data_IF_809548826105
#
_entry.id   IF_809548826105
#
_cell.length_a   1.000
_cell.length_b   1.000
_cell.length_c   1.000
_cell.angle_alpha   90.00
_cell.angle_beta   90.00
_cell.angle_gamma   90.00
#
_symmetry.space_group_name_H-M   'P 1'
#
loop_
_entity.id
_entity.type
_entity.pdbx_description
1 polymer ?
#
# COMPACT_ATOMS: atom_id res chain seq x y z
N UNK A 1 11.56 -5.73 -13.54
CA UNK A 1 13.35 -6.74 -13.68
C UNK A 1 13.63 -7.89 -13.14
N UNK A 2 13.95 -8.92 -14.05
CA UNK A 2 13.56 -9.99 -14.49
C UNK A 2 14.62 -10.96 -14.19
N UNK A 3 14.92 -11.30 -12.91
CA UNK A 3 15.51 -12.09 -12.39
C UNK A 3 15.75 -13.72 -12.41
N UNK A 4 14.83 -13.65 -13.05
CA UNK A 4 14.72 -15.72 -12.79
C UNK A 4 15.14 -16.55 -14.17
N UNK A 5 15.78 -15.45 -15.26
CA UNK A 5 16.22 -15.61 -16.20
C UNK A 5 17.82 -16.21 -16.47
N UNK A 6 18.64 -16.14 -15.17
CA UNK A 6 19.85 -16.06 -15.12
C UNK A 6 21.10 -16.95 -14.28
N UNK A 7 19.65 -18.28 -13.99
CA UNK A 7 19.66 -18.96 -13.41
C UNK A 7 19.70 -20.46 -14.45
N UNK A 8 19.29 -20.53 -15.49
CA UNK A 8 19.12 -21.59 -16.29
C UNK A 8 20.28 -21.64 -17.49
N UNK A 9 21.14 -20.79 -17.40
CA UNK A 9 22.44 -21.14 -18.56
C UNK A 9 23.90 -21.81 -18.12
N UNK A 10 23.72 -22.26 -17.48
CA UNK A 10 25.09 -22.83 -16.84
C UNK A 10 24.86 -24.88 -16.63
N UNK A 11 24.32 -25.01 -17.70
CA UNK A 11 24.13 -26.56 -17.60
C UNK A 11 23.70 -26.70 -18.80
N UNK A 12 24.63 -26.80 -19.99
CA UNK A 12 24.42 -27.36 -21.19
C UNK A 12 26.18 -27.11 -21.97
N UNK A 13 26.73 -27.83 -21.71
CA UNK A 13 27.65 -28.06 -22.48
C UNK A 13 28.75 -29.14 -22.13
N UNK A 14 27.82 -30.31 -22.77
CA UNK A 14 27.80 -30.44 -24.50
C UNK A 14 29.95 -31.25 -24.03
N UNK A 15 29.63 -32.75 -23.85
CA UNK A 15 30.60 -33.84 -24.39
C UNK A 15 30.30 -35.04 -24.83
N UNK A 16 29.35 -34.87 -26.14
CA UNK A 16 29.25 -35.66 -26.90
C UNK A 16 30.89 -36.34 -27.56
N UNK A 17 31.06 -37.07 -27.06
CA UNK A 17 32.80 -38.10 -27.67
C UNK A 17 31.91 -38.99 -28.60
N UNK A 18 32.22 -38.62 -29.94
CA UNK A 18 31.97 -39.66 -31.13
C UNK A 18 33.46 -39.68 -31.83
N UNK A 19 33.71 -40.70 -31.97
CA UNK A 19 35.38 -40.18 -33.18
C UNK A 19 35.92 -41.39 -33.12
N UNK A 20 36.37 -42.92 -33.44
CA UNK A 20 37.03 -43.71 -34.63
C UNK A 20 37.93 -43.95 -32.97
N UNK A 21 37.48 -45.49 -33.85
CA UNK A 21 39.12 -46.40 -33.50
C UNK A 21 40.00 -46.21 -34.04
N UNK A 22 40.98 -46.01 -33.50
CA UNK A 22 42.29 -46.18 -34.75
C UNK A 22 42.89 -47.81 -34.95
N UNK A 23 42.50 -48.15 -35.95
CA UNK A 23 43.38 -49.51 -36.63
C UNK A 23 44.43 -49.72 -36.27
N UNK A 24 45.02 -51.52 -35.74
CA UNK A 24 46.28 -51.39 -35.22
C UNK A 24 47.14 -51.24 -36.67
N UNK A 25 48.79 -51.24 -36.37
CA UNK A 25 49.41 -51.67 -36.71
C UNK A 25 50.13 -52.50 -36.62
N UNK A 26 50.10 -53.93 -36.84
CA UNK A 26 50.83 -55.14 -36.21
C UNK A 26 52.23 -55.25 -36.85
N UNK A 27 53.72 -54.74 -35.79
CA UNK A 27 54.77 -55.06 -35.60
C UNK A 27 55.05 -55.63 -34.86
N UNK A 28 55.98 -57.45 -34.89
CA UNK A 28 56.26 -58.28 -34.66
C UNK A 28 57.88 -57.47 -33.75
N UNK A 29 57.33 -56.96 -32.13
CA UNK A 29 58.68 -56.87 -31.52
C UNK A 29 58.52 -58.08 -30.26
N UNK A 30 59.39 -59.20 -30.41
CA UNK A 30 59.88 -60.23 -29.71
C UNK A 30 60.47 -59.19 -28.41
N UNK A 31 59.54 -58.38 -27.24
CA UNK A 31 60.21 -58.07 -26.34
C UNK A 31 60.07 -59.22 -25.03
N UNK A 32 61.07 -60.08 -24.80
CA UNK A 32 60.37 -60.87 -24.20
C UNK A 32 60.15 -60.08 -22.42
N UNK A 33 58.76 -59.66 -22.14
CA UNK A 33 58.83 -59.23 -20.49
C UNK A 33 58.05 -60.50 -19.75
N UNK A 34 59.29 -61.45 -19.77
CA UNK A 34 58.66 -62.43 -18.83
C UNK A 34 58.66 -61.99 -17.65
N UNK A 35 57.26 -61.76 -17.53
CA UNK A 35 56.41 -60.89 -16.23
C UNK A 35 55.73 -61.91 -15.64
N UNK A 36 55.94 -62.99 -14.85
CA UNK A 36 55.14 -63.98 -14.09
C UNK A 36 54.31 -65.13 -14.80
N UNK A 37 53.92 -66.24 -14.23
CA UNK A 37 54.60 -67.85 -14.23
C UNK A 37 54.01 -68.25 -15.21
N UNK A 38 54.75 -68.85 -16.36
CA UNK A 38 53.90 -70.03 -17.01
C UNK A 38 53.42 -71.32 -16.55
N UNK A 39 52.75 -71.27 -15.38
CA UNK A 39 52.13 -72.57 -14.64
C UNK A 39 51.17 -72.62 -14.16
N UNK A 40 50.07 -72.60 -14.51
CA UNK A 40 48.56 -73.37 -13.80
C UNK A 40 48.16 -72.88 -12.83
N UNK A 41 47.14 -71.94 -13.11
CA UNK A 41 45.86 -71.71 -11.91
C UNK A 41 45.46 -71.57 -10.18
N UNK A 42 46.98 -71.62 -10.16
CA UNK A 42 47.16 -70.91 -8.22
C UNK A 42 47.43 -69.83 -8.17
N UNK A 43 46.64 -68.65 -7.71
CA UNK A 43 46.83 -67.55 -7.05
C UNK A 43 48.11 -67.20 -6.18
N UNK A 44 49.26 -66.42 -6.51
CA UNK A 44 50.22 -66.11 -6.02
C UNK A 44 49.96 -66.20 -4.11
N UNK A 45 50.36 -66.55 -3.06
CA UNK A 45 50.74 -67.22 -1.84
C UNK A 45 50.32 -66.00 -1.44
N UNK A 46 51.37 -64.70 -1.80
CA UNK A 46 50.89 -63.35 -0.98
C UNK A 46 49.68 -62.74 -1.19
N UNK A 47 48.78 -62.91 -2.46
CA UNK A 47 47.50 -62.39 -2.74
C UNK A 47 46.56 -63.25 -2.14
N UNK A 48 46.76 -64.71 -1.48
CA UNK A 48 45.94 -65.44 -0.80
C UNK A 48 46.06 -64.80 0.47
N UNK A 49 47.19 -64.29 0.98
CA UNK A 49 47.84 -63.78 2.68
C UNK A 49 46.82 -62.72 2.68
N UNK A 50 46.99 -61.93 1.74
CA UNK A 50 45.63 -60.39 1.40
C UNK A 50 44.45 -60.41 1.55
N UNK A 51 44.23 -61.36 1.00
CA UNK A 51 42.61 -61.85 0.75
C UNK A 51 42.35 -62.24 2.07
N UNK A 52 42.73 -63.08 2.94
CA UNK A 52 42.19 -63.82 4.39
C UNK A 52 42.30 -62.44 4.64
N UNK A 53 43.73 -61.56 5.17
CA UNK A 53 43.89 -60.69 6.32
C UNK A 53 42.80 -59.36 5.82
N UNK A 54 42.64 -59.48 4.79
CA UNK A 54 41.62 -58.09 4.27
C UNK A 54 39.95 -59.02 4.42
N UNK A 55 39.32 -59.96 4.77
CA UNK A 55 37.97 -60.73 4.72
C UNK A 55 37.97 -60.59 6.34
N UNK A 56 39.13 -61.16 7.26
CA UNK A 56 39.65 -60.77 8.51
C UNK A 56 39.06 -59.74 8.82
N UNK A 57 39.80 -58.75 9.05
CA UNK A 57 39.59 -57.19 8.70
C UNK A 57 38.32 -56.34 9.08
N UNK A 58 37.93 -57.28 7.95
CA UNK A 58 36.22 -56.61 7.27
C UNK A 58 35.75 -57.27 8.61
N UNK A 59 35.61 -58.50 8.72
CA UNK A 59 34.69 -59.47 9.87
C UNK A 59 34.81 -58.64 10.65
N UNK A 60 35.99 -58.00 11.38
CA UNK A 60 36.25 -57.51 12.88
C UNK A 60 35.66 -55.90 12.84
N UNK A 61 35.80 -55.13 11.39
CA UNK A 61 35.64 -53.78 11.33
C UNK A 61 34.04 -54.24 11.40
N UNK A 62 33.35 -55.37 10.75
CA UNK A 62 32.14 -54.97 10.55
C UNK A 62 31.27 -55.41 12.00
N UNK A 63 32.08 -56.14 13.69
CA UNK A 63 31.76 -56.27 14.70
C UNK A 63 31.96 -55.36 15.24
N UNK A 64 33.08 -54.18 14.81
CA UNK A 64 33.12 -52.40 15.21
C UNK A 64 32.05 -51.46 15.25
N UNK A 65 31.99 -52.15 13.96
CA UNK A 65 30.72 -51.30 13.25
C UNK A 65 29.23 -51.36 13.53
N UNK A 66 28.91 -52.80 13.91
CA UNK A 66 27.77 -53.17 14.77
C UNK A 66 27.49 -52.54 16.16
N UNK A 67 26.72 -51.67 16.15
CA UNK A 67 25.68 -50.83 16.88
C UNK A 67 25.04 -51.32 18.03
N UNK A 68 25.83 -50.76 19.23
CA UNK A 68 25.23 -51.30 20.61
C UNK A 68 24.16 -51.21 20.97
N UNK A 69 23.56 -49.86 19.79
CA UNK A 69 21.63 -50.04 20.27
C UNK A 69 20.85 -49.95 19.06
N UNK A 70 19.97 -50.97 19.20
CA UNK A 70 19.42 -51.33 18.07
C UNK A 70 18.59 -49.94 17.29
N UNK A 71 19.47 -49.31 16.25
CA UNK A 71 18.63 -48.00 16.00
C UNK A 71 19.70 -46.87 15.14
N UNK A 72 20.66 -47.00 15.88
CA UNK A 72 22.11 -45.78 15.16
C UNK A 72 23.16 -46.25 14.17
N UNK A 73 22.78 -47.03 13.17
CA UNK A 73 23.30 -46.98 11.75
C UNK A 73 24.41 -45.90 11.57
N UNK A 74 25.09 -45.16 11.93
CA UNK A 74 25.79 -44.54 10.87
C UNK A 74 26.26 -44.86 9.85
N UNK A 75 25.84 -44.75 8.93
CA UNK A 75 26.45 -45.75 7.43
C UNK A 75 27.64 -45.33 7.23
N UNK A 76 27.80 -43.77 7.99
CA UNK A 76 29.20 -42.86 7.13
C UNK A 76 30.72 -44.25 8.53
N UNK A 77 30.39 -44.19 9.57
CA UNK A 77 31.02 -44.88 10.66
C UNK A 77 31.54 -46.00 9.99
N UNK A 78 30.51 -47.20 9.67
CA UNK A 78 30.85 -48.12 9.20
C UNK A 78 31.71 -48.50 7.89
N UNK A 79 31.33 -47.43 6.72
CA UNK A 79 32.30 -47.31 6.00
C UNK A 79 33.64 -46.25 6.17
N UNK A 80 33.64 -45.86 6.89
CA UNK A 80 35.01 -44.96 7.52
C UNK A 80 35.97 -46.84 8.27
N UNK A 81 35.79 -47.28 8.51
CA UNK A 81 36.08 -48.26 9.29
C UNK A 81 36.46 -49.41 7.88
N UNK A 82 35.83 -49.74 7.06
CA UNK A 82 35.74 -50.91 6.21
C UNK A 82 37.16 -49.81 4.78
N UNK A 83 36.90 -48.46 4.83
CA UNK A 83 37.77 -47.87 3.83
C UNK A 83 39.41 -47.60 4.89
N UNK A 84 39.58 -47.85 6.28
CA UNK A 84 40.26 -48.19 7.10
C UNK A 84 41.42 -49.58 6.80
N UNK A 85 40.46 -50.76 7.09
CA UNK A 85 40.95 -52.06 6.56
C UNK A 85 41.84 -52.22 5.08
N UNK A 86 41.14 -51.25 3.60
CA UNK A 86 41.16 -51.40 2.94
C UNK A 86 42.93 -50.74 2.68
N UNK A 87 42.97 -49.29 3.38
CA UNK A 87 44.40 -48.93 3.70
C UNK A 87 45.31 -49.82 4.13
N UNK A 88 45.43 -50.49 5.42
CA UNK A 88 45.83 -51.41 6.08
C UNK A 88 46.33 -52.70 4.98
N UNK A 89 45.61 -53.14 4.56
CA UNK A 89 45.61 -53.99 3.57
C UNK A 89 46.78 -54.04 2.53
N UNK A 90 46.28 -52.95 2.06
CA UNK A 90 47.24 -51.79 0.87
C UNK A 90 48.69 -51.78 1.72
N UNK A 91 48.80 -51.17 2.30
CA UNK A 91 50.30 -50.83 3.23
C UNK A 91 50.61 -52.39 3.13
N UNK A 92 50.08 -53.18 3.39
CA UNK A 92 50.39 -54.63 3.16
C UNK A 92 50.76 -55.64 2.02
N UNK A 93 49.68 -55.41 1.37
CA UNK A 93 50.24 -55.32 -0.55
C UNK A 93 51.87 -54.49 -0.67
N UNK A 94 51.85 -53.11 -0.15
CA UNK A 94 53.33 -52.56 -0.53
C UNK A 94 54.41 -53.20 -0.24
N UNK A 95 54.52 -53.40 0.94
CA UNK A 95 55.57 -54.61 1.63
C UNK A 95 55.85 -55.73 1.07
N UNK A 96 54.99 -56.00 0.46
CA UNK A 96 55.12 -57.54 -0.31
C UNK A 96 55.98 -57.04 -1.09
N UNK A 97 55.82 -56.19 -2.06
CA UNK A 97 56.75 -55.76 -3.66
C UNK A 97 57.67 -54.88 -3.22
N UNK A 98 59.05 -55.25 -2.43
CA UNK A 98 60.08 -54.27 -2.09
C UNK A 98 60.57 -53.85 -3.38
N UNK A 99 60.26 -54.45 -4.90
CA UNK A 99 60.85 -53.66 -5.70
C UNK A 99 60.43 -52.21 -6.58
N UNK A 100 58.69 -52.47 -5.95
CA UNK A 100 58.26 -51.54 -6.70
C UNK A 100 58.08 -50.51 -5.34
N UNK A 101 58.14 -50.87 -4.30
CA UNK A 101 57.65 -50.34 -2.98
C UNK A 101 57.78 -48.48 -3.26
N UNK A 102 58.68 -47.51 -3.63
CA UNK A 102 58.98 -46.14 -3.95
C UNK A 102 57.90 -45.59 -4.73
N UNK A 103 57.59 -46.54 -5.35
CA UNK A 103 56.17 -46.36 -6.38
C UNK A 103 55.23 -46.01 -6.07
N UNK A 104 55.15 -47.09 -5.14
CA UNK A 104 53.68 -47.51 -4.98
C UNK A 104 53.33 -46.75 -3.39
N UNK A 105 54.10 -46.85 -2.62
CA UNK A 105 53.82 -45.45 -1.58
C UNK A 105 53.55 -43.81 -2.47
N UNK A 106 54.45 -43.96 -3.35
CA UNK A 106 54.20 -42.03 -3.96
C UNK A 106 52.63 -42.21 -4.45
N UNK A 107 51.83 -43.24 -4.86
CA UNK A 107 51.01 -43.55 -5.41
C UNK A 107 49.88 -43.19 -4.70
N UNK A 108 49.94 -43.87 -3.71
CA UNK A 108 49.57 -44.59 -2.36
C UNK A 108 49.32 -42.64 -1.20
N UNK A 109 50.25 -42.20 -1.29
CA UNK A 109 50.60 -40.68 -0.94
C UNK A 109 49.81 -39.42 -1.30
N UNK A 110 49.46 -39.75 -2.82
CA UNK A 110 48.53 -38.99 -3.90
C UNK A 110 47.27 -38.78 -3.53
N UNK A 111 46.91 -40.83 -3.38
CA UNK A 111 45.41 -40.56 -3.33
C UNK A 111 45.06 -40.39 -2.05
N UNK A 112 45.74 -40.63 -0.49
CA UNK A 112 45.46 -40.31 0.77
C UNK A 112 45.49 -38.91 0.99
N UNK A 113 45.80 -38.11 0.54
CA UNK A 113 46.15 -36.51 0.51
C UNK A 113 45.02 -36.24 -0.51
N UNK A 114 44.13 -36.79 -1.74
CA UNK A 114 43.19 -36.50 -2.28
C UNK A 114 42.46 -36.71 -1.44
N UNK A 115 41.90 -37.79 -0.66
CA UNK A 115 40.99 -38.29 0.41
C UNK A 115 40.52 -37.89 1.38
N UNK A 116 41.88 -36.68 2.22
CA UNK A 116 41.57 -35.85 3.07
C UNK A 116 41.49 -34.88 2.64
N UNK A 117 41.64 -34.21 1.72
CA UNK A 117 41.57 -32.77 0.83
C UNK A 117 39.57 -32.66 0.42
N UNK A 118 39.56 -34.25 -0.14
CA UNK A 118 38.24 -34.32 -0.06
C UNK A 118 37.58 -34.13 0.87
N UNK A 119 38.01 -34.71 2.23
CA UNK A 119 37.06 -34.64 3.55
C UNK A 119 37.12 -33.36 4.61
N UNK A 120 38.34 -32.68 3.96
CA UNK A 120 38.31 -31.34 4.29
C UNK A 120 36.94 -30.64 3.89
N UNK A 121 37.05 -30.90 2.38
CA UNK A 121 36.30 -30.00 1.45
C UNK A 121 34.80 -29.96 2.59
N UNK A 122 34.44 -31.11 2.15
CA UNK A 122 32.93 -32.18 2.69
C UNK A 122 32.55 -31.53 4.38
N UNK A 123 33.89 -31.94 4.85
CA UNK A 123 33.32 -30.79 6.19
C UNK A 123 33.18 -29.33 6.30
N UNK A 124 33.57 -28.66 5.41
CA UNK A 124 33.56 -26.78 5.61
C UNK A 124 32.00 -27.04 4.40
N UNK A 125 31.78 -28.05 3.48
CA UNK A 125 30.31 -27.99 2.99
C UNK A 125 29.41 -28.02 3.87
N UNK A 126 29.30 -29.27 4.80
CA UNK A 126 28.54 -29.22 5.78
C UNK A 126 28.19 -28.42 7.06
N UNK A 127 29.17 -27.50 6.99
CA UNK A 127 29.30 -26.12 8.27
C UNK A 127 29.13 -24.96 7.35
N UNK A 128 29.68 -24.84 5.84
CA UNK A 128 28.79 -23.93 5.45
C UNK A 128 27.32 -23.58 5.32
N UNK A 129 26.63 -25.36 4.83
CA UNK A 129 25.28 -25.31 5.30
C UNK A 129 24.32 -24.73 6.24
N UNK A 130 25.10 -25.23 7.86
CA UNK A 130 24.68 -25.05 8.86
C UNK A 130 24.63 -23.50 8.50
N UNK A 131 25.58 -22.97 8.92
CA UNK A 131 25.90 -21.72 8.75
C UNK A 131 24.45 -20.37 8.06
N UNK A 132 24.53 -21.17 6.17
CA UNK A 132 23.75 -20.47 5.74
C UNK A 132 22.65 -20.62 6.45
N UNK A 133 21.97 -21.80 6.78
CA UNK A 133 20.52 -22.40 7.36
C UNK A 133 20.35 -21.51 8.60
N UNK A 134 21.97 -20.89 9.63
CA UNK A 134 21.32 -20.31 10.89
C UNK A 134 21.04 -18.93 10.50
N UNK A 135 21.65 -18.19 9.01
CA UNK A 135 21.75 -17.10 8.41
C UNK A 135 20.27 -16.89 7.94
N UNK A 136 19.57 -17.94 7.11
CA UNK A 136 18.27 -17.97 6.37
C UNK A 136 17.15 -17.47 7.23
N UNK A 137 17.45 -18.20 8.65
CA UNK A 137 16.48 -18.11 9.69
C UNK A 137 16.46 -16.80 10.70
N UNK A 138 17.97 -16.30 10.47
CA UNK A 138 18.12 -14.82 11.30
C UNK A 138 17.35 -13.77 10.24
N UNK A 139 17.56 -13.94 9.27
CA UNK A 139 17.31 -13.37 8.27
C UNK A 139 15.34 -13.37 8.40
N UNK A 140 14.74 -14.20 8.24
CA UNK A 140 12.86 -14.37 8.35
C UNK A 140 12.81 -13.84 9.70
N UNK A 141 13.30 -13.98 11.07
CA UNK A 141 12.81 -13.42 11.92
C UNK A 141 13.10 -12.04 12.14
N UNK A 142 14.52 -11.24 11.33
CA UNK A 142 14.31 -9.69 11.10
C UNK A 142 13.31 -9.53 10.38
N UNK A 143 13.14 -10.21 9.04
CA UNK A 143 12.03 -9.40 8.23
C UNK A 143 10.49 -10.16 8.90
N UNK A 144 10.48 -10.59 9.77
CA UNK A 144 8.75 -10.53 10.71
C UNK A 144 8.56 -9.33 11.47
N UNK A 145 10.30 -9.64 12.14
CA UNK A 145 10.26 -7.72 12.99
C UNK A 145 9.83 -6.77 12.37
N UNK A 146 10.37 -6.72 11.53
CA UNK A 146 10.26 -5.52 10.80
C UNK A 146 8.84 -5.23 10.27
N UNK A 147 8.07 -6.26 9.83
CA UNK A 147 6.90 -6.21 9.94
C UNK A 147 6.22 -5.59 10.64
N UNK A 148 6.17 -6.81 11.89
CA UNK A 148 5.35 -6.16 13.03
C UNK A 148 5.54 -4.60 13.44
N UNK A 149 6.72 -4.17 13.23
CA UNK A 149 7.45 -2.90 13.46
C UNK A 149 6.43 -1.52 12.44
N UNK A 150 6.63 -2.03 11.44
CA UNK A 150 5.73 -1.35 10.25
C UNK A 150 4.59 -1.24 10.31
N UNK A 151 3.82 -2.49 10.71
CA UNK A 151 2.35 -2.84 11.56
C UNK A 151 1.85 -1.90 12.47
N UNK A 152 2.66 -1.63 13.10
CA UNK A 152 2.38 -0.88 14.92
C UNK A 152 2.59 0.31 14.42
N UNK A 153 3.58 0.88 13.36
CA UNK A 153 3.59 2.36 13.43
C UNK A 153 2.53 3.25 12.16
N UNK A 154 1.72 2.18 11.14
CA UNK A 154 0.73 1.54 10.76
C UNK A 154 -0.53 2.53 11.71
N UNK A 155 -0.58 1.32 12.45
CA UNK A 155 -1.92 1.25 13.34
C UNK A 155 -1.74 2.92 14.48
N UNK A 156 -0.78 3.28 14.29
CA UNK A 156 -0.41 4.31 15.55
C UNK A 156 -1.04 5.88 14.90
N UNK A 157 -0.44 5.72 13.29
CA UNK A 157 -0.55 6.81 12.31
C UNK A 157 -2.18 6.86 12.23
N UNK A 158 -2.83 5.90 11.96
CA UNK A 158 -4.69 5.43 11.78
C UNK A 158 -5.00 6.05 12.76
N UNK A 159 -4.46 5.69 14.39
CA UNK A 159 -5.08 6.48 15.38
C UNK A 159 -5.19 7.70 15.47
N UNK A 160 -3.76 8.36 15.26
CA UNK A 160 -3.89 9.31 14.97
C UNK A 160 -4.42 10.50 14.17
N UNK A 161 -4.85 10.33 12.85
CA UNK A 161 -5.86 10.55 11.67
C UNK A 161 -6.99 10.39 12.13
N UNK A 162 -7.66 9.89 12.81
CA UNK A 162 -9.20 9.15 13.07
C UNK A 162 -9.42 10.27 13.94
N UNK A 163 -8.27 10.02 15.12
CA UNK A 163 -8.52 11.75 16.16
C UNK A 163 -8.37 12.61 15.94
N UNK A 164 -7.59 13.28 14.51
CA UNK A 164 -8.21 14.68 13.70
C UNK A 164 -8.79 14.84 12.91
N UNK A 165 -9.65 13.81 12.36
CA UNK A 165 -10.64 13.54 11.81
C UNK A 165 -11.77 13.96 12.33
N UNK A 166 -12.11 13.50 13.93
CA UNK A 166 -12.87 13.76 14.44
C UNK A 166 -13.14 14.91 15.20
N UNK A 167 -11.98 15.38 15.73
CA UNK A 167 -11.66 16.77 15.69
C UNK A 167 -12.40 17.80 15.18
N UNK A 168 -11.87 17.52 13.79
CA UNK A 168 -12.70 18.37 12.54
C UNK A 168 -13.76 18.46 12.38
N UNK A 169 -14.83 17.20 12.61
CA UNK A 169 -16.08 16.84 12.35
C UNK A 169 -16.30 17.80 13.76
N UNK A 170 -16.04 17.36 14.85
CA UNK A 170 -16.39 18.07 16.20
C UNK A 170 -16.66 19.92 15.91
N UNK A 171 -15.39 20.29 14.98
CA UNK A 171 -15.32 21.81 14.82
C UNK A 171 -16.64 22.09 13.84
N UNK A 172 -16.85 21.23 12.90
CA UNK A 172 -17.42 21.47 11.74
C UNK A 172 -19.15 21.73 12.48
N UNK A 173 -19.19 20.47 13.27
CA UNK A 173 -20.82 20.57 13.98
C UNK A 173 -20.66 22.07 14.86
N UNK A 174 -19.82 22.32 15.91
CA UNK A 174 -20.04 23.56 16.28
C UNK A 174 -19.83 24.80 15.53
N UNK A 175 -19.42 25.12 14.36
CA UNK A 175 -19.61 25.96 13.38
C UNK A 175 -20.89 25.46 12.81
N UNK A 176 -21.68 24.76 12.61
CA UNK A 176 -22.42 24.66 11.47
C UNK A 176 -24.08 25.02 13.17
N UNK A 177 -23.91 24.57 13.95
CA UNK A 177 -24.62 25.18 15.39
C UNK A 177 -24.51 26.60 15.77
N UNK A 178 -23.40 27.28 15.00
CA UNK A 178 -23.37 28.53 15.47
C UNK A 178 -24.16 29.43 14.33
N UNK A 179 -23.55 28.89 13.44
CA UNK A 179 -24.30 29.56 11.82
C UNK A 179 -25.84 29.33 12.12
N UNK A 180 -26.57 28.16 12.71
CA UNK A 180 -28.15 27.84 12.58
C UNK A 180 -28.48 28.78 13.22
N UNK A 181 -27.74 29.20 14.74
CA UNK A 181 -27.99 30.15 16.05
C UNK A 181 -28.06 31.61 15.16
N UNK A 182 -27.18 31.95 14.62
CA UNK A 182 -26.98 32.96 13.55
C UNK A 182 -28.12 33.54 12.55
N UNK A 183 -28.02 32.78 12.07
CA UNK A 183 -29.67 32.28 10.64
C UNK A 183 -30.69 32.81 12.06
N UNK A 184 -31.01 31.91 12.49
CA UNK A 184 -32.05 32.60 13.49
C UNK A 184 -32.26 33.77 14.16
N UNK A 185 -31.54 34.33 14.66
CA UNK A 185 -31.07 35.82 15.15
C UNK A 185 -31.80 36.85 14.05
N UNK A 186 -30.86 36.33 12.94
CA UNK A 186 -31.25 37.54 11.73
C UNK A 186 -32.56 37.57 11.21
N UNK A 187 -32.94 36.51 11.59
CA UNK A 187 -34.38 36.28 11.13
C UNK A 187 -35.21 37.42 12.08
N UNK A 188 -35.12 36.76 13.23
CA UNK A 188 -35.67 37.35 14.52
C UNK A 188 -35.47 39.22 14.16
N UNK A 189 -34.19 39.57 14.17
CA UNK A 189 -33.82 41.17 14.01
C UNK A 189 -34.56 41.67 12.40
N UNK A 190 -34.41 40.93 11.77
CA UNK A 190 -35.16 41.46 10.49
C UNK A 190 -36.95 41.79 10.71
N UNK A 191 -37.25 40.35 11.26
CA UNK A 191 -38.64 41.00 11.78
C UNK A 191 -39.10 42.11 12.51
N UNK A 192 -38.05 42.72 13.47
CA UNK A 192 -38.33 43.71 14.52
C UNK A 192 -38.53 44.83 13.66
N UNK A 193 -37.09 44.95 12.71
CA UNK A 193 -36.25 45.91 11.89
C UNK A 193 -38.02 46.34 11.03
N UNK A 194 -38.58 45.35 10.19
CA UNK A 194 -40.10 45.39 9.44
C UNK A 194 -41.09 45.83 10.50
N UNK A 195 -41.11 44.95 11.70
CA UNK A 195 -42.70 45.75 12.65
C UNK A 195 -41.53 47.00 12.88
N UNK A 196 -40.97 47.95 13.39
CA UNK A 196 -40.43 48.84 13.60
C UNK A 196 -40.90 50.03 12.30
N UNK A 197 -40.27 49.52 11.31
CA UNK A 197 -40.37 50.06 10.58
C UNK A 197 -42.34 50.66 9.60
N UNK A 198 -43.04 49.68 9.72
CA UNK A 198 -44.36 49.60 9.94
C UNK A 198 -44.69 50.64 11.15
N UNK A 199 -44.43 50.61 12.30
CA UNK A 199 -45.03 51.47 13.22
C UNK A 199 -44.43 53.17 12.88
N UNK A 200 -43.24 53.10 12.12
CA UNK A 200 -42.90 54.80 11.84
C UNK A 200 -43.66 55.11 10.73
N UNK A 201 -44.27 53.99 9.82
CA UNK A 201 -45.00 54.40 8.87
C UNK A 201 -46.73 54.54 9.55
N UNK A 202 -47.21 53.98 9.89
CA UNK A 202 -47.94 54.13 10.77
C UNK A 202 -48.13 55.87 12.10
N UNK A 203 -47.35 56.02 12.65
CA UNK A 203 -46.76 57.10 13.53
C UNK A 203 -46.51 58.54 12.11
N UNK A 204 -45.83 58.12 11.07
CA UNK A 204 -46.09 59.57 9.88
C UNK A 204 -47.35 59.53 9.57
N UNK A 205 -48.46 58.25 9.14
CA UNK A 205 -49.47 59.04 8.75
C UNK A 205 -50.26 59.78 10.01
N UNK A 206 -50.28 59.22 11.23
CA UNK A 206 -51.11 59.87 12.23
C UNK A 206 -50.51 61.43 12.37
N UNK A 207 -49.00 61.71 12.37
CA UNK A 207 -48.49 62.61 12.48
C UNK A 207 -49.18 63.83 11.20
N UNK A 208 -49.16 63.19 10.28
CA UNK A 208 -49.97 64.35 9.01
C UNK A 208 -51.45 63.87 9.22
N UNK A 209 -51.95 63.11 9.61
CA UNK A 209 -53.83 63.63 9.93
C UNK A 209 -53.68 65.07 10.74
N UNK A 210 -53.20 64.27 11.63
CA UNK A 210 -52.87 65.76 13.04
C UNK A 210 -52.55 66.98 12.63
N UNK A 211 -51.77 67.00 11.82
CA UNK A 211 -50.98 68.34 11.19
C UNK A 211 -52.18 68.52 10.23
N UNK A 212 -53.13 68.32 9.20
CA UNK A 212 -54.71 68.76 8.81
C UNK A 212 -55.59 68.61 9.36
N UNK A 213 -55.70 68.38 10.45
CA UNK A 213 -56.81 68.46 11.54
C UNK A 213 -56.57 70.05 12.22
N UNK A 214 -54.95 70.36 12.43
CA UNK A 214 -54.47 71.23 13.09
C UNK A 214 -54.89 72.52 12.20
N UNK A 215 -54.39 72.06 10.75
CA UNK A 215 -54.60 72.86 9.53
C UNK A 215 -56.25 73.66 9.47
N UNK A 216 -56.89 72.71 9.60
CA UNK A 216 -58.05 72.88 9.40
C UNK A 216 -58.91 73.66 10.38
N UNK A 217 -58.51 73.24 12.09
CA UNK A 217 -58.92 74.19 12.80
C UNK A 217 -58.16 75.31 12.43
N UNK A 218 -56.75 75.75 12.47
CA UNK A 218 -56.74 77.14 12.30
C UNK A 218 -57.41 77.98 10.88
N UNK A 219 -57.56 77.08 9.50
CA UNK A 219 -58.33 77.80 9.17
C UNK A 219 -59.97 78.01 9.12
N UNK A 220 -60.58 77.46 10.37
CA UNK A 220 -61.68 77.34 10.90
C UNK A 220 -61.63 78.83 11.83
N UNK A 221 -60.86 78.68 12.68
CA UNK A 221 -60.45 80.10 13.66
C UNK A 221 -60.08 81.17 13.27
N UNK A 222 -59.28 81.00 11.80
CA UNK A 222 -59.05 82.46 10.27
C UNK A 222 -60.81 82.89 9.81
N UNK A 223 -61.17 82.07 9.74
CA UNK A 223 -62.76 82.26 8.92
C UNK A 223 -63.83 82.73 10.18
N UNK A 224 -63.51 83.04 11.51
CA UNK A 224 -64.08 83.52 12.59
C UNK A 224 -62.98 84.80 12.71
N UNK A 225 -62.25 84.54 12.78
CA UNK A 225 -61.74 86.02 12.79
C UNK A 225 -62.20 87.23 11.90
N UNK A 226 -61.86 86.20 10.13
CA UNK A 226 -62.65 86.86 8.90
C UNK A 226 -63.92 87.42 9.25
N UNK A 227 -64.74 86.89 9.62
CA UNK A 227 -66.40 86.91 9.85
C UNK A 227 -66.54 88.20 11.09
N UNK A 228 -65.42 88.15 12.39
CA UNK A 228 -65.43 89.63 13.08
C UNK A 228 -64.94 90.83 12.76
N UNK A 229 -64.12 90.81 11.41
CA UNK A 229 -63.58 91.51 10.75
C UNK A 229 -64.87 92.48 9.21
N UNK A 230 -65.70 91.59 8.92
CA UNK A 230 -66.22 91.55 7.59
C UNK A 230 -67.33 92.32 8.28
N UNK A 231 -67.10 93.66 8.11
CA UNK A 231 -68.38 94.87 7.53
C UNK A 231 -69.29 94.61 6.20
N UNK A 232 -70.53 94.04 6.42
CA UNK A 232 -71.33 93.68 5.42
C UNK A 232 -71.46 94.66 4.35
N UNK A 233 -71.22 94.13 3.40
CA UNK A 233 -72.28 95.09 1.95
C UNK A 233 -73.27 94.01 1.75
N UNK A 234 -73.96 95.11 1.93
CA UNK A 234 -75.58 94.37 0.90
C UNK A 234 -75.51 94.11 -0.53
N UNK A 235 -76.25 93.16 -1.01
CA UNK A 235 -76.46 93.10 -2.25
C UNK A 235 -75.58 92.87 -3.16
N UNK A 236 -76.18 92.36 -4.93
CA UNK A 236 -77.16 91.00 -5.12
C UNK A 236 -76.77 90.34 -6.19
N UNK A 237 -77.32 89.13 -6.29
CA UNK A 237 -77.58 88.12 -7.25
C UNK A 237 -77.38 88.67 -8.95
N UNK A 238 -76.75 87.91 -9.36
CA UNK A 238 -76.86 86.89 -10.76
C UNK A 238 -76.02 86.22 -11.42
N UNK A 239 -76.61 85.07 -12.08
CA UNK A 239 -76.28 84.16 -13.07
C UNK A 239 -75.21 83.10 -13.39
N UNK A 240 -76.18 82.07 -12.90
CA UNK A 240 -75.45 80.52 -13.76
C UNK A 240 -74.57 81.22 -14.89
N UNK A 241 -73.62 79.99 -15.28
CA UNK A 241 -72.44 79.41 -15.94
C UNK A 241 -71.55 78.57 -15.21
N UNK A 242 -72.39 76.65 -15.81
CA UNK A 242 -70.51 76.14 -16.59
C UNK A 242 -69.62 76.43 -15.37
N UNK A 243 -69.53 74.81 -15.16
CA UNK A 243 -68.79 73.84 -15.01
C UNK A 243 -68.99 72.49 -14.92
N UNK A 244 -69.17 71.49 -15.28
CA UNK A 244 -69.70 70.24 -15.60
C UNK A 244 -68.03 69.62 -16.68
N UNK A 245 -67.24 69.60 -16.30
CA UNK A 245 -65.91 69.35 -17.02
C UNK A 245 -64.93 69.26 -16.30
N UNK A 246 -64.83 68.57 -15.00
CA UNK A 246 -63.39 67.93 -14.34
C UNK A 246 -63.85 66.56 -13.38
N UNK A 247 -64.36 66.01 -13.59
CA UNK A 247 -64.67 64.59 -13.37
C UNK A 247 -64.40 63.61 -13.90
N UNK A 248 -63.74 63.26 -14.81
CA UNK A 248 -63.61 62.25 -16.13
C UNK A 248 -62.65 62.40 -16.59
N UNK A 249 -61.33 62.86 -16.00
CA UNK A 249 -59.77 62.50 -16.38
C UNK A 249 -59.02 61.63 -15.16
N UNK A 250 -58.94 61.66 -14.30
CA UNK A 250 -58.25 61.05 -13.29
C UNK A 250 -58.24 59.63 -13.05
N UNK A 251 -59.10 58.85 -13.78
CA UNK A 251 -59.31 57.61 -13.80
C UNK A 251 -58.57 56.55 -14.57
N UNK A 252 -57.75 57.58 -15.49
CA UNK A 252 -56.96 56.44 -16.44
C UNK A 252 -55.45 56.16 -16.17
N UNK A 253 -54.92 57.25 -15.02
CA UNK A 253 -53.46 56.78 -14.73
C UNK A 253 -52.97 55.66 -13.80
N UNK A 254 -53.92 55.50 -13.10
CA UNK A 254 -54.35 54.73 -12.14
C UNK A 254 -53.93 52.97 -12.39
N UNK A 255 -55.07 52.97 -13.49
CA UNK A 255 -55.39 51.39 -13.67
C UNK A 255 -53.57 51.01 -14.64
N UNK A 256 -53.25 51.98 -15.93
CA UNK A 256 -51.58 51.88 -16.14
C UNK A 256 -50.13 51.51 -15.15
N UNK A 257 -50.55 52.46 -13.96
CA UNK A 257 -49.30 51.82 -13.18
C UNK A 257 -49.18 50.44 -11.97
N UNK A 258 -50.21 49.70 -12.00
CA UNK A 258 -51.11 48.83 -11.29
C UNK A 258 -50.45 47.23 -12.59
N UNK A 259 -50.56 47.32 -14.08
CA UNK A 259 -50.20 46.96 -14.88
C UNK A 259 -48.53 46.62 -15.10
N UNK A 260 -47.55 47.71 -15.11
CA UNK A 260 -46.60 47.87 -14.98
C UNK A 260 -45.33 46.92 -13.62
N UNK A 261 -46.49 47.23 -12.60
CA UNK A 261 -45.55 46.41 -11.24
C UNK A 261 -46.20 45.48 -11.06
N UNK A 262 -46.89 44.65 -12.15
CA UNK A 262 -47.07 43.64 -12.15
C UNK A 262 -46.32 42.69 -13.25
N UNK A 263 -45.93 43.58 -14.26
CA UNK A 263 -44.65 43.23 -15.24
C UNK A 263 -43.29 42.35 -14.24
N UNK A 264 -42.93 44.05 -14.06
CA UNK A 264 -41.70 43.36 -13.31
C UNK A 264 -41.62 42.53 -12.28
N UNK A 265 -42.92 42.20 -11.69
CA UNK A 265 -42.74 40.95 -10.80
C UNK A 265 -42.54 39.60 -11.27
N UNK A 266 -43.06 39.43 -12.58
CA UNK A 266 -43.15 38.04 -12.90
C UNK A 266 -41.48 37.88 -14.04
N UNK A 267 -40.70 39.16 -13.89
CA UNK A 267 -39.71 38.99 -14.55
C UNK A 267 -38.90 38.29 -13.38
N UNK A 268 -38.45 39.23 -12.42
CA UNK A 268 -37.89 38.87 -11.25
C UNK A 268 -37.94 37.41 -10.64
N UNK A 269 -39.06 36.82 -10.90
CA UNK A 269 -39.44 35.26 -10.40
C UNK A 269 -38.41 34.49 -11.95
N UNK A 270 -38.56 34.48 -12.74
CA UNK A 270 -38.19 34.06 -14.03
C UNK A 270 -36.24 33.99 -13.94
N UNK A 271 -35.81 35.57 -13.54
CA UNK A 271 -34.76 35.27 -13.39
C UNK A 271 -33.94 34.42 -11.96
N UNK A 272 -34.49 34.07 -10.99
CA UNK A 272 -34.24 32.95 -9.86
C UNK A 272 -34.17 32.14 -10.15
N UNK A 273 -35.20 31.36 -11.02
CA UNK A 273 -35.22 29.99 -11.29
C UNK A 273 -33.93 29.49 -12.03
N UNK A 274 -33.30 30.15 -13.06
CA UNK A 274 -31.95 29.93 -13.73
C UNK A 274 -30.97 29.89 -13.08
N UNK A 275 -30.81 30.57 -11.63
CA UNK A 275 -29.09 30.37 -10.62
C UNK A 275 -29.50 29.18 -10.03
N UNK A 276 -29.75 28.56 -9.99
CA UNK A 276 -29.69 27.27 -9.30
C UNK A 276 -29.14 25.73 -9.46
N UNK A 277 -28.24 25.66 -9.94
CA UNK A 277 -27.48 24.32 -10.83
C UNK A 277 -26.31 24.33 -9.91
N UNK A 278 -26.57 23.57 -9.04
CA UNK A 278 -25.15 23.08 -8.11
C UNK A 278 -24.57 22.08 -8.84
N UNK A 279 -23.40 22.62 -9.47
CA UNK A 279 -21.91 21.74 -10.03
C UNK A 279 -21.71 20.80 -8.72
N UNK A 280 -21.86 20.35 -8.12
CA UNK A 280 -21.14 19.23 -7.62
C UNK A 280 -20.99 17.77 -8.41
N UNK A 281 -20.24 17.73 -9.46
CA UNK A 281 -19.39 16.28 -10.02
C UNK A 281 -18.09 16.39 -8.60
N UNK A 282 -17.89 15.81 -7.60
CA UNK A 282 -16.60 15.02 -7.37
C UNK A 282 -16.45 14.23 -6.35
N UNK A 283 -16.60 12.63 -6.97
CA UNK A 283 -14.83 11.97 -7.01
C UNK A 283 -15.32 11.58 -5.39
N UNK A 284 -15.63 9.84 -5.95
CA UNK A 284 -15.02 9.32 -4.99
C UNK A 284 -14.43 7.95 -6.09
N UNK A 285 -13.53 8.03 -5.62
CA UNK A 285 -12.48 6.63 -6.23
C UNK A 285 -11.70 6.55 -5.25
N UNK A 286 -11.56 5.49 -4.41
CA UNK A 286 -10.55 4.81 -3.63
C UNK A 286 -11.29 3.64 -2.68
#
# INVERSE_FOLDING_TARGET
MDESQSAKRIVSTALKFKGDAPKQPGTSGTGFLEVYPKGGSKQPKLLEQLQAMLAEKLREAEKLAAPHTPGSRSSTAATGLQLHVHRQVFDSFIQGFAAYQPLLYRIKAAYDGALDDALHCAHENSRLRTELAAAAQRHAAAVQQARIEAGTLGVDVRVQLNGKIGEAEARLHAAETRLQKSKAQAVLSRAEVEAAKAEVVRLQQTQRDLQVALDAEASWRHKEQASAIAVIPLCPYRRLSEDQEAVQRGSSTAAAALAAVQEAAAKEAADAEKSTIPDNASTEAL
#
